data_IF_005163441382
#
_entry.id   IF_005163441382
#
_cell.length_a   1.000
_cell.length_b   1.000
_cell.length_c   1.000
_cell.angle_alpha   90.00
_cell.angle_beta   90.00
_cell.angle_gamma   90.00
#
_symmetry.space_group_name_H-M   'P 1'
#
loop_
_entity.id
_entity.type
_entity.pdbx_description
1 polymer ?
#
# COMPACT_ATOMS: atom_id res chain seq x y z
N UNK A 1 1.07 26.24 15.48
CA UNK A 1 0.05 25.34 15.68
C UNK A 1 0.50 24.59 14.48
N UNK A 2 1.16 23.61 14.20
CA UNK A 2 1.16 22.23 13.10
C UNK A 2 1.80 21.30 13.88
N UNK A 3 1.65 20.78 14.83
CA UNK A 3 1.82 19.95 15.53
C UNK A 3 1.00 18.75 15.41
N UNK A 4 -0.67 18.95 15.23
CA UNK A 4 -1.58 18.03 15.71
C UNK A 4 -1.70 17.42 14.76
N UNK A 5 -1.97 18.43 13.04
CA UNK A 5 -2.46 17.36 11.82
C UNK A 5 -1.67 15.99 11.48
N UNK A 6 0.03 16.25 11.82
CA UNK A 6 1.16 15.17 11.20
C UNK A 6 0.96 14.37 12.62
N UNK A 7 1.05 14.72 13.75
CA UNK A 7 1.07 13.36 14.71
C UNK A 7 -0.62 12.38 14.70
N UNK A 8 -1.65 13.33 13.91
CA UNK A 8 -2.79 12.39 13.50
C UNK A 8 -2.81 11.48 12.65
N UNK A 9 -1.92 12.05 11.58
CA UNK A 9 -1.38 10.82 10.26
C UNK A 9 -0.76 10.06 10.65
N UNK A 10 0.25 9.88 11.59
CA UNK A 10 1.17 8.78 12.17
C UNK A 10 -0.07 8.49 13.18
N UNK A 11 -1.11 8.28 13.54
CA UNK A 11 -1.90 7.22 14.47
C UNK A 11 -2.77 7.18 13.59
N UNK A 12 -3.04 7.22 12.41
CA UNK A 12 -3.51 6.08 11.27
C UNK A 12 -2.95 5.79 10.66
N UNK A 13 -1.50 5.08 10.84
CA UNK A 13 -1.11 4.36 10.19
C UNK A 13 -1.00 2.72 10.51
N UNK A 14 -1.13 1.85 9.85
CA UNK A 14 -1.50 1.09 9.78
C UNK A 14 -0.79 -0.33 9.14
N UNK A 15 -0.42 -1.34 9.76
CA UNK A 15 0.37 -2.34 9.09
C UNK A 15 0.00 -3.20 8.28
N UNK A 16 -0.04 -3.66 7.17
CA UNK A 16 -0.90 -4.66 6.35
C UNK A 16 0.11 -5.35 5.61
N UNK A 17 -0.20 -6.36 5.27
CA UNK A 17 0.37 -7.50 4.14
C UNK A 17 0.13 -7.53 3.07
N UNK A 18 1.07 -6.95 2.11
CA UNK A 18 1.19 -7.25 0.46
C UNK A 18 0.49 -8.86 -0.19
N UNK A 19 0.19 -9.11 -0.45
CA UNK A 19 0.17 -10.46 -1.18
C UNK A 19 0.10 -10.86 -2.27
N UNK A 20 1.12 -11.09 -3.05
CA UNK A 20 1.04 -11.66 -4.64
C UNK A 20 1.71 -12.93 -4.98
N UNK A 21 0.24 -13.87 -5.57
CA UNK A 21 0.55 -15.23 -5.68
C UNK A 21 0.47 -15.80 -4.18
N UNK A 22 2.23 -16.45 -4.02
CA UNK A 22 2.24 -17.48 -2.85
C UNK A 22 3.02 -16.85 -2.00
N UNK A 23 3.37 -15.17 -1.91
CA UNK A 23 4.27 -14.49 -1.27
C UNK A 23 4.16 -13.15 -0.83
N UNK A 24 4.27 -12.69 0.35
CA UNK A 24 3.72 -12.20 1.03
C UNK A 24 4.98 -10.90 1.15
N UNK A 25 4.64 -9.72 1.58
CA UNK A 25 5.42 -8.40 2.01
C UNK A 25 4.70 -7.89 2.95
N UNK A 26 5.76 -7.39 3.69
CA UNK A 26 4.93 -6.11 4.88
C UNK A 26 5.20 -5.02 4.38
N UNK A 27 4.10 -3.94 4.65
CA UNK A 27 3.94 -2.63 4.45
C UNK A 27 3.03 -1.90 5.23
N UNK A 28 3.20 -0.82 5.44
CA UNK A 28 2.60 0.06 6.54
C UNK A 28 1.83 1.18 5.17
N UNK A 29 0.66 1.19 5.74
CA UNK A 29 -0.37 1.88 5.19
C UNK A 29 -0.45 3.72 6.10
N UNK A 30 -0.30 4.82 5.56
CA UNK A 30 -1.00 6.07 6.41
C UNK A 30 -2.29 6.67 5.76
N UNK A 31 -2.99 7.18 6.06
CA UNK A 31 -3.99 8.09 5.81
C UNK A 31 -3.97 9.27 6.29
N UNK A 32 -3.71 10.26 5.11
CA UNK A 32 -4.03 11.56 5.58
C UNK A 32 -5.24 12.29 5.56
N UNK A 33 -5.92 12.44 6.78
CA UNK A 33 -7.48 13.24 6.75
C UNK A 33 -7.39 14.67 6.06
N UNK A 34 -6.56 15.61 6.08
CA UNK A 34 -6.43 17.02 5.57
C UNK A 34 -6.50 16.70 3.63
N UNK A 35 -5.71 15.32 2.89
CA UNK A 35 -5.72 15.22 1.67
C UNK A 35 -7.25 14.09 1.21
N UNK A 36 -7.17 13.36 2.23
CA UNK A 36 -8.67 12.28 2.01
C UNK A 36 -7.57 11.19 1.08
N UNK A 37 -6.55 10.90 1.16
CA UNK A 37 -5.72 10.00 0.35
C UNK A 37 -4.85 9.67 1.67
N UNK A 38 -4.62 8.44 0.74
CA UNK A 38 -3.56 7.12 1.54
C UNK A 38 -2.54 6.86 0.62
N UNK A 39 -1.57 6.70 1.43
CA UNK A 39 -0.35 6.09 0.84
C UNK A 39 0.03 4.40 1.93
N UNK A 40 1.01 4.05 0.72
CA UNK A 40 1.79 3.16 1.43
C UNK A 40 2.86 3.81 1.75
N UNK A 41 3.62 3.67 2.62
CA UNK A 41 5.05 4.64 3.00
C UNK A 41 5.85 3.69 3.15
N UNK A 42 6.09 2.23 3.73
CA UNK A 42 7.02 1.28 3.39
C UNK A 42 6.66 -0.09 3.05
N UNK A 43 7.65 -0.43 3.11
CA UNK A 43 7.37 -1.73 1.97
C UNK A 43 7.22 -2.19 0.61
N UNK A 44 6.41 -0.81 -0.01
CA UNK A 44 6.08 -0.69 -1.61
C UNK A 44 7.37 -0.77 -2.32
N UNK A 45 8.25 -0.03 -2.50
CA UNK A 45 9.56 -0.26 -2.93
C UNK A 45 10.25 -2.11 -3.34
N UNK A 46 9.69 -2.55 -1.88
CA UNK A 46 10.47 -4.03 -2.01
C UNK A 46 9.32 -4.84 -3.09
N UNK A 47 8.08 -5.03 -2.47
CA UNK A 47 7.09 -5.55 -3.27
C UNK A 47 7.29 -4.82 -4.98
N UNK A 48 7.26 -3.51 -5.28
CA UNK A 48 7.43 -3.71 -6.41
C UNK A 48 8.79 -3.99 -7.21
N UNK A 49 9.75 -4.06 -6.44
CA UNK A 49 10.72 -4.65 -6.97
C UNK A 49 10.88 -6.31 -7.27
N UNK A 50 10.11 -6.84 -6.15
CA UNK A 50 9.92 -7.96 -6.37
C UNK A 50 8.68 -8.39 -7.39
N UNK A 51 7.62 -7.68 -7.60
CA UNK A 51 7.04 -8.18 -8.99
C UNK A 51 7.56 -7.57 -10.27
N UNK A 52 8.36 -6.84 -10.02
CA UNK A 52 8.93 -6.17 -11.38
C UNK A 52 7.95 -5.45 -11.94
N UNK A 53 7.13 -4.30 -11.37
CA UNK A 53 6.16 -3.07 -11.55
C UNK A 53 7.32 -2.43 -12.33
N UNK A 54 6.32 -2.20 -13.81
CA UNK A 54 6.96 -1.02 -14.45
C UNK A 54 5.78 -0.07 -14.75
N UNK A 55 6.14 0.91 -15.35
CA UNK A 55 5.13 2.32 -15.75
C UNK A 55 3.94 1.71 -16.39
N UNK A 56 3.10 2.30 -16.71
CA UNK A 56 2.10 1.68 -17.26
C UNK A 56 0.97 0.18 -16.43
N UNK A 57 1.83 -0.43 -15.56
CA UNK A 57 1.09 -1.53 -15.26
C UNK A 57 0.32 -0.96 -14.12
N UNK A 58 -0.70 -2.00 -14.04
CA UNK A 58 -1.72 -1.57 -12.63
C UNK A 58 -2.22 -2.57 -11.49
N UNK A 59 -1.87 -1.94 -10.71
CA UNK A 59 -2.03 -2.74 -9.57
C UNK A 59 -3.46 -2.72 -9.17
N UNK A 60 -3.91 -3.67 -9.00
CA UNK A 60 -5.46 -4.02 -8.01
C UNK A 60 -5.28 -4.48 -6.54
N UNK A 61 -5.94 -3.75 -5.74
CA UNK A 61 -5.39 -4.04 -4.19
C UNK A 61 -6.91 -4.62 -3.72
N UNK A 62 -6.98 -5.96 -3.57
CA UNK A 62 -8.21 -6.79 -3.16
C UNK A 62 -7.91 -6.86 -1.59
N UNK A 63 -8.73 -6.15 -0.78
CA UNK A 63 -8.94 -6.74 0.77
C UNK A 63 -9.18 -8.13 0.92
N UNK A 64 -8.73 -9.08 1.31
CA UNK A 64 -9.20 -10.81 1.40
C UNK A 64 -9.51 -10.86 2.81
N UNK A 65 -8.96 -10.20 3.73
CA UNK A 65 -9.47 -10.27 4.93
C UNK A 65 -10.03 -8.86 5.95
N UNK A 66 -10.74 -8.98 6.92
CA UNK A 66 -10.81 -7.48 7.69
C UNK A 66 -10.05 -6.89 8.41
N UNK A 67 -8.75 -7.93 8.57
CA UNK A 67 -7.76 -6.86 9.29
C UNK A 67 -6.19 -7.12 8.71
N UNK A 68 -6.26 -6.30 7.61
CA UNK A 68 -4.31 -6.23 7.08
C UNK A 68 -4.07 -7.40 6.26
N UNK A 69 -5.21 -7.60 5.41
CA UNK A 69 -4.47 -8.47 4.06
C UNK A 69 -4.97 -7.78 2.76
N UNK A 70 -3.72 -7.53 1.74
CA UNK A 70 -4.55 -7.52 0.41
C UNK A 70 -3.66 -7.89 -0.64
N UNK A 71 -5.01 -8.44 -1.28
CA UNK A 71 -4.11 -9.21 -2.45
C UNK A 71 -4.16 -8.53 -3.41
N UNK A 72 -2.79 -8.43 -4.41
CA UNK A 72 -2.68 -7.57 -5.25
C UNK A 72 -2.28 -8.27 -6.55
N UNK A 73 -3.53 -7.78 -7.59
CA UNK A 73 -3.34 -8.62 -9.45
C UNK A 73 -2.88 -6.90 -9.72
N UNK A 74 -2.01 -7.49 -10.23
CA UNK A 74 -0.53 -6.64 -11.80
C UNK A 74 -1.62 -6.90 -13.43
N UNK A 75 -2.39 -5.77 -13.39
CA UNK A 75 -2.35 -5.89 -14.80
C UNK A 75 -1.83 -5.14 -15.37
N UNK A 76 -0.76 -6.23 -16.38
CA UNK A 76 0.63 -5.72 -17.29
C UNK A 76 -0.30 -4.64 -18.31
N UNK A 77 0.74 -3.10 -18.20
CA UNK A 77 0.58 -2.43 -19.58
C UNK A 77 0.67 -3.60 -21.14
N UNK A 78 0.00 -3.82 -21.52
CA UNK A 78 -0.20 -4.15 -22.97
C UNK A 78 1.13 -2.67 -23.62
N UNK A 79 2.18 -3.76 -24.58
CA UNK A 79 2.70 -2.91 -25.83
C UNK A 79 2.06 -3.04 -26.78
#
# INVERSE_FOLDING_TARGET
>A
MGCDAVFISYLLQKDVKLQFGKKSWPATIIYNPSSKNTFILAGWNSFARASKLEAGDVCVFELVNKKDLFDVHICRAQC
#
